data_IF_716511206666
#
_entry.id   IF_716511206666
#
_cell.length_a   1.000
_cell.length_b   1.000
_cell.length_c   1.000
_cell.angle_alpha   90.00
_cell.angle_beta   90.00
_cell.angle_gamma   90.00
#
_symmetry.space_group_name_H-M   'P 1'
#
loop_
_entity.id
_entity.type
_entity.pdbx_description
1 polymer ?
#
# COMPACT_ATOMS: atom_id res chain seq x y z
N UNK A 1 5.20 -49.21 -19.03
CA UNK A 1 5.03 -48.62 -20.32
C UNK A 1 4.89 -47.29 -20.47
N UNK A 2 6.08 -45.98 -20.10
CA UNK A 2 5.66 -44.83 -20.14
C UNK A 2 5.03 -44.37 -21.12
N UNK A 3 4.01 -43.27 -21.31
CA UNK A 3 3.57 -42.96 -22.16
C UNK A 3 3.79 -41.54 -21.89
N UNK A 4 4.89 -40.80 -23.05
CA UNK A 4 5.62 -39.31 -22.96
C UNK A 4 4.10 -38.11 -23.75
N UNK A 5 4.39 -37.54 -23.59
CA UNK A 5 3.39 -36.00 -24.06
C UNK A 5 3.73 -35.75 -25.01
N UNK A 6 2.61 -35.19 -25.73
CA UNK A 6 3.21 -33.73 -26.25
C UNK A 6 2.14 -32.56 -25.67
N UNK A 7 2.68 -31.60 -25.21
CA UNK A 7 2.44 -30.35 -24.88
C UNK A 7 2.24 -29.50 -25.89
N UNK A 8 1.11 -28.81 -26.12
CA UNK A 8 0.40 -27.53 -27.49
C UNK A 8 -0.03 -26.93 -26.59
N UNK A 9 0.51 -26.13 -26.26
CA UNK A 9 0.39 -24.59 -25.58
C UNK A 9 0.33 -23.80 -26.39
N UNK A 10 -0.87 -23.31 -26.93
CA UNK A 10 -0.64 -22.61 -27.86
C UNK A 10 -0.66 -21.15 -27.42
N UNK A 11 0.92 -20.62 -27.70
CA UNK A 11 1.14 -18.92 -27.07
C UNK A 11 0.11 -17.81 -27.74
N UNK A 12 -1.19 -17.55 -27.42
CA UNK A 12 -1.91 -16.60 -27.80
C UNK A 12 -1.84 -15.56 -27.14
N UNK A 13 -1.26 -14.05 -27.92
CA UNK A 13 -0.03 -13.04 -27.09
C UNK A 13 -1.50 -12.34 -26.00
N UNK A 14 -0.52 -12.53 -25.18
CA UNK A 14 -1.35 -11.93 -23.70
C UNK A 14 -0.06 -10.48 -24.27
N UNK A 15 -1.13 -9.31 -24.12
CA UNK A 15 -0.19 -7.94 -24.14
C UNK A 15 -0.01 -7.52 -22.19
N UNK A 16 1.94 -7.54 -22.26
CA UNK A 16 1.78 -7.56 -21.14
C UNK A 16 2.02 -5.99 -20.56
N UNK A 17 0.79 -5.78 -19.81
CA UNK A 17 0.94 -4.27 -19.70
C UNK A 17 2.07 -4.48 -18.32
N UNK A 18 2.99 -4.09 -18.25
CA UNK A 18 4.11 -4.10 -17.39
C UNK A 18 3.75 -3.19 -15.97
N UNK A 19 2.76 -3.36 -15.21
CA UNK A 19 3.05 -2.57 -14.01
C UNK A 19 3.56 -2.77 -13.22
N UNK A 20 4.53 -1.40 -13.55
CA UNK A 20 5.37 -1.07 -12.19
C UNK A 20 5.60 -1.76 -10.71
N UNK A 21 5.16 -3.18 -10.54
CA UNK A 21 5.17 -3.22 -8.87
C UNK A 21 6.19 -2.95 -8.16
N UNK A 22 5.90 -2.33 -6.67
CA UNK A 22 7.01 -1.92 -6.19
C UNK A 22 7.97 -3.17 -5.65
N UNK A 23 9.12 -2.83 -5.30
CA UNK A 23 10.24 -3.70 -4.56
C UNK A 23 9.33 -4.74 -3.34
N UNK A 24 9.49 -6.06 -4.12
CA UNK A 24 9.42 -6.85 -2.35
C UNK A 24 10.07 -7.06 -1.37
N UNK A 25 9.47 -6.38 -0.99
CA UNK A 25 10.89 -5.99 0.72
C UNK A 25 10.37 -7.24 1.64
N UNK A 26 10.99 -8.17 1.75
CA UNK A 26 10.73 -8.78 2.95
C UNK A 26 9.19 -9.04 3.79
N UNK A 27 8.89 -10.28 4.02
CA UNK A 27 8.04 -10.79 4.93
C UNK A 27 6.98 -9.62 5.75
N UNK A 28 7.05 -8.69 5.47
CA UNK A 28 6.29 -7.36 6.09
C UNK A 28 4.98 -7.89 6.21
N UNK A 29 4.33 -8.53 6.89
CA UNK A 29 2.83 -8.66 7.68
C UNK A 29 1.98 -7.46 7.25
N UNK A 30 2.33 -6.75 7.18
CA UNK A 30 1.71 -5.15 7.70
C UNK A 30 2.25 -4.02 6.16
N UNK A 31 2.92 -4.94 5.25
CA UNK A 31 3.23 -4.14 4.27
C UNK A 31 1.45 -4.01 3.15
N UNK A 32 1.13 -4.71 2.88
CA UNK A 32 -0.83 -4.43 2.15
C UNK A 32 -1.27 -2.93 3.02
N UNK A 33 -1.60 -3.35 4.55
CA UNK A 33 -1.79 -2.14 4.69
C UNK A 33 -1.29 -0.63 4.99
N UNK A 34 0.20 -0.79 4.54
CA UNK A 34 0.72 0.32 4.36
C UNK A 34 0.24 0.69 3.33
N UNK A 35 0.20 0.00 2.65
CA UNK A 35 0.01 0.30 0.66
C UNK A 35 -1.49 0.86 0.83
N UNK A 36 -2.53 -0.01 1.57
CA UNK A 36 -4.08 0.39 1.58
C UNK A 36 -3.88 1.94 2.30
N UNK A 37 -2.74 2.11 3.45
CA UNK A 37 -3.28 3.71 3.82
C UNK A 37 -2.80 4.81 3.05
N UNK A 38 -1.61 4.42 2.10
CA UNK A 38 -1.08 5.60 0.85
C UNK A 38 -2.20 5.81 0.39
N UNK A 39 -2.65 4.44 -0.60
CA UNK A 39 -3.72 4.76 -1.32
C UNK A 39 -4.56 5.65 -0.94
N UNK A 40 -5.10 5.28 0.14
CA UNK A 40 -5.98 6.45 1.07
C UNK A 40 -5.52 8.29 1.07
N UNK A 41 -4.71 8.59 1.55
CA UNK A 41 -3.85 9.51 1.62
C UNK A 41 -4.29 10.20 -0.14
N UNK A 42 -3.56 9.33 -1.37
CA UNK A 42 -4.25 9.62 -2.40
C UNK A 42 -5.11 9.83 -2.66
N UNK A 43 -6.16 9.29 -2.27
CA UNK A 43 -7.28 9.77 -2.71
C UNK A 43 -8.43 10.96 -1.17
N UNK A 44 -7.81 11.31 -0.62
CA UNK A 44 -8.21 12.22 0.39
C UNK A 44 -8.69 11.92 1.81
N UNK A 45 -8.70 10.32 1.84
CA UNK A 45 -9.35 9.79 2.74
C UNK A 45 -8.21 9.51 4.05
N UNK A 46 -8.17 11.10 4.46
CA UNK A 46 -7.02 10.55 5.61
C UNK A 46 -7.21 10.11 7.25
N UNK A 47 -8.98 10.46 7.13
CA UNK A 47 -9.28 9.43 8.44
C UNK A 47 -8.88 7.86 7.88
N UNK A 48 -9.13 7.15 7.03
CA UNK A 48 -9.26 5.85 6.51
C UNK A 48 -7.30 5.88 6.54
N UNK A 49 -6.51 6.45 6.30
CA UNK A 49 -5.27 6.39 6.33
C UNK A 49 -4.53 6.29 7.58
N UNK A 50 -4.95 7.13 8.59
CA UNK A 50 -4.81 7.16 10.13
C UNK A 50 -5.12 5.86 10.75
N UNK A 51 -6.52 5.56 10.16
CA UNK A 51 -7.06 4.18 10.81
C UNK A 51 -5.81 3.25 10.98
N UNK A 52 -5.76 2.56 9.52
CA UNK A 52 -4.63 1.85 9.26
C UNK A 52 -3.25 2.42 9.43
N UNK A 53 -3.03 2.63 9.79
CA UNK A 53 -1.65 3.11 9.96
C UNK A 53 -1.32 2.76 11.61
N UNK A 54 -2.25 3.34 12.49
CA UNK A 54 -2.59 2.73 13.78
C UNK A 54 -3.04 1.65 14.27
N UNK A 55 -3.07 0.84 13.25
CA UNK A 55 -3.25 -0.60 13.51
C UNK A 55 -2.30 -1.32 13.27
N UNK A 56 -1.42 -0.88 12.20
CA UNK A 56 0.02 -1.23 11.79
C UNK A 56 0.85 -1.09 12.81
N UNK A 57 0.83 0.33 14.00
CA UNK A 57 1.45 0.44 14.98
C UNK A 57 1.18 -0.20 16.18
N UNK A 58 0.08 -0.32 16.17
CA UNK A 58 -0.55 -1.13 17.28
C UNK A 58 0.45 -2.86 17.40
N UNK A 59 0.67 -3.32 16.67
CA UNK A 59 1.14 -4.41 16.13
C UNK A 59 2.80 -4.82 15.99
N UNK A 60 3.40 -3.37 15.61
CA UNK A 60 4.62 -3.00 14.97
C UNK A 60 5.08 -1.29 15.55
N UNK A 61 5.05 -1.42 16.63
CA UNK A 61 5.42 0.02 17.05
C UNK A 61 6.50 0.77 16.50
N UNK A 62 7.69 0.01 16.26
CA UNK A 62 8.78 0.62 15.32
C UNK A 62 8.40 1.04 13.47
N UNK A 63 7.56 0.31 13.37
CA UNK A 63 7.20 1.08 11.67
C UNK A 63 7.46 2.60 11.80
N UNK A 64 8.36 2.70 10.98
CA UNK A 64 8.98 4.45 10.58
C UNK A 64 8.03 4.21 9.03
N UNK A 65 7.34 3.55 8.85
CA UNK A 65 6.47 4.40 7.28
C UNK A 65 5.10 4.57 8.07
N UNK A 66 4.94 3.44 8.77
CA UNK A 66 3.34 3.69 9.22
C UNK A 66 3.66 4.99 10.30
N UNK A 67 4.32 5.48 10.73
CA UNK A 67 4.60 7.07 11.22
C UNK A 67 4.23 7.79 10.61
N UNK A 68 5.32 7.87 9.38
CA UNK A 68 5.18 9.00 8.62
C UNK A 68 4.02 9.07 7.73
N UNK A 69 3.46 7.92 7.14
CA UNK A 69 2.28 7.66 6.54
C UNK A 69 0.85 8.54 7.07
N UNK A 70 0.86 8.50 9.17
CA UNK A 70 0.23 8.71 10.07
C UNK A 70 0.14 10.11 10.03
N UNK A 71 1.51 10.65 9.71
CA UNK A 71 1.75 11.97 10.54
C UNK A 71 1.77 12.90 9.03
N UNK A 72 1.56 12.51 7.89
CA UNK A 72 1.04 13.49 6.57
C UNK A 72 -0.24 13.40 6.52
N UNK A 73 -1.05 12.56 6.93
CA UNK A 73 -2.67 11.97 7.00
C UNK A 73 -3.25 13.58 8.10
N UNK A 74 -2.41 13.42 9.14
CA UNK A 74 -2.70 14.20 10.31
C UNK A 74 -2.55 15.89 9.78
N UNK A 75 -1.57 16.03 8.78
CA UNK A 75 -1.08 17.65 8.74
C UNK A 75 -2.33 17.82 7.80
N UNK A 76 -2.44 16.61 6.70
CA UNK A 76 -3.66 17.09 5.38
C UNK A 76 -4.95 17.14 5.98
N UNK A 77 -5.71 16.23 7.01
CA UNK A 77 -6.65 16.04 7.85
C UNK A 77 -6.74 18.02 8.35
N UNK A 78 -6.08 18.28 9.25
CA UNK A 78 -5.41 19.23 9.39
C UNK A 78 -5.86 20.99 8.61
N UNK A 79 -5.66 20.14 7.51
CA UNK A 79 -5.61 21.51 6.40
C UNK A 79 -7.04 21.61 5.69
N UNK A 80 -7.45 20.54 5.42
CA UNK A 80 -8.52 20.41 4.68
C UNK A 80 -9.83 21.01 6.27
N UNK A 81 -9.67 20.44 7.27
CA UNK A 81 -10.62 21.14 8.45
C UNK A 81 -10.49 22.54 8.24
N UNK A 82 -9.38 23.11 7.46
CA UNK A 82 -9.07 24.94 7.84
C UNK A 82 -8.82 25.17 8.79
N UNK A 83 -8.25 24.53 9.84
CA UNK A 83 -7.16 24.55 10.91
C UNK A 83 -5.96 25.04 11.04
N UNK A 84 -6.17 25.72 9.65
CA UNK A 84 -4.66 26.89 9.33
C UNK A 84 -4.68 28.41 9.87
N UNK A 85 -4.47 28.34 11.21
CA UNK A 85 -3.97 29.18 12.18
C UNK A 85 -2.68 29.75 11.44
N UNK A 86 -2.47 30.18 10.20
CA UNK A 86 -1.03 30.92 9.89
C UNK A 86 -0.07 31.62 11.19
N UNK A 87 0.85 30.64 11.63
CA UNK A 87 1.78 31.11 13.06
C UNK A 87 1.99 32.73 12.00
#
# INVERSE_FOLDING_TARGET
>A
MPRILPLLVLCLGIPLTVSAQPPATTNDPYAQQKIQADQAQQQGDYAKSIALTSQVLQQKPDDHVAYYLRASARVEAGREQGNVQSI
#
